data_IF_300046973722
#
_entry.id   IF_300046973722
#
_cell.length_a   1.000
_cell.length_b   1.000
_cell.length_c   1.000
_cell.angle_alpha   90.00
_cell.angle_beta   90.00
_cell.angle_gamma   90.00
#
_symmetry.space_group_name_H-M   'P 1'
#
loop_
_entity.id
_entity.type
_entity.pdbx_description
1 polymer ?
#
# COMPACT_ATOMS: atom_id res chain seq x y z
N UNK A 1 -64.63 -71.26 20.44
CA UNK A 1 -63.33 -71.33 20.11
C UNK A 1 -62.68 -72.08 19.21
N UNK A 2 -62.77 -71.20 18.31
CA UNK A 2 -62.11 -71.88 17.07
C UNK A 2 -60.57 -72.47 16.85
N UNK A 3 -60.24 -73.92 16.63
CA UNK A 3 -59.26 -74.61 16.96
C UNK A 3 -58.41 -74.02 15.45
N UNK A 4 -56.94 -74.01 15.34
CA UNK A 4 -56.57 -73.82 14.35
C UNK A 4 -55.16 -74.42 13.87
N UNK A 5 -55.54 -75.24 13.25
CA UNK A 5 -54.11 -76.46 13.47
C UNK A 5 -53.68 -75.62 12.29
N UNK A 6 -52.14 -75.95 12.55
CA UNK A 6 -51.10 -75.62 11.78
C UNK A 6 -49.88 -76.72 11.60
N UNK A 7 -49.58 -76.60 10.65
CA UNK A 7 -48.40 -77.55 10.28
C UNK A 7 -47.77 -77.05 9.51
N UNK A 8 -46.05 -77.20 9.77
CA UNK A 8 -45.28 -76.33 8.75
C UNK A 8 -44.33 -77.40 7.31
N UNK A 9 -44.99 -76.77 6.47
CA UNK A 9 -44.62 -77.96 5.15
C UNK A 9 -43.60 -76.74 4.58
N UNK A 10 -42.12 -77.48 4.82
CA UNK A 10 -40.98 -76.30 4.70
C UNK A 10 -40.69 -74.98 4.89
N UNK A 11 -40.34 -74.07 4.10
CA UNK A 11 -40.66 -72.96 4.91
C UNK A 11 -42.06 -72.26 4.75
N UNK A 12 -43.04 -72.76 4.41
CA UNK A 12 -44.28 -71.95 4.08
C UNK A 12 -45.04 -73.14 5.68
N UNK A 13 -46.14 -72.31 6.64
CA UNK A 13 -46.95 -72.42 7.65
C UNK A 13 -48.03 -72.66 6.61
N UNK A 14 -48.46 -73.81 6.91
CA UNK A 14 -50.05 -74.01 6.47
C UNK A 14 -50.86 -74.32 7.40
N UNK A 15 -52.11 -73.09 7.91
CA UNK A 15 -53.00 -73.36 8.81
C UNK A 15 -53.92 -73.97 8.49
N UNK A 16 -55.43 -75.05 8.62
CA UNK A 16 -56.36 -75.50 8.64
C UNK A 16 -57.50 -74.80 9.83
N UNK A 17 -58.23 -74.04 9.57
CA UNK A 17 -59.21 -73.57 10.76
C UNK A 17 -60.34 -73.28 10.28
N UNK A 18 -61.51 -73.46 11.09
CA UNK A 18 -62.65 -73.49 11.11
C UNK A 18 -62.53 -72.01 11.59
N UNK A 19 -62.58 -70.67 10.53
CA UNK A 19 -63.17 -69.02 10.97
C UNK A 19 -64.64 -68.88 11.08
N UNK A 20 -65.12 -68.12 11.41
CA UNK A 20 -66.67 -67.56 10.87
C UNK A 20 -66.30 -66.91 9.60
N UNK A 21 -67.57 -66.33 8.66
CA UNK A 21 -67.57 -65.53 7.62
C UNK A 21 -67.23 -64.09 8.30
N UNK A 22 -67.69 -63.63 9.32
CA UNK A 22 -67.35 -62.33 9.85
C UNK A 22 -65.79 -61.93 10.23
N UNK A 23 -65.43 -63.28 10.36
CA UNK A 23 -63.73 -62.93 11.51
C UNK A 23 -62.97 -63.03 10.10
N UNK A 24 -63.01 -63.81 8.75
CA UNK A 24 -62.42 -63.34 7.85
C UNK A 24 -62.63 -62.17 6.76
N UNK A 25 -63.55 -61.91 6.75
CA UNK A 25 -64.08 -60.84 6.36
C UNK A 25 -63.21 -59.15 7.27
N UNK A 26 -63.29 -59.53 8.52
CA UNK A 26 -63.47 -58.40 9.17
C UNK A 26 -60.91 -58.79 9.29
N UNK A 27 -60.72 -59.66 9.20
CA UNK A 27 -59.13 -59.39 8.98
C UNK A 27 -58.80 -59.17 7.16
N UNK A 28 -59.73 -59.28 6.81
CA UNK A 28 -59.03 -58.79 5.17
C UNK A 28 -59.17 -57.19 5.43
N UNK A 29 -60.57 -56.63 5.97
CA UNK A 29 -60.36 -55.16 6.42
C UNK A 29 -59.11 -54.92 6.95
N UNK A 30 -58.83 -55.53 8.04
CA UNK A 30 -57.79 -54.99 8.56
C UNK A 30 -55.99 -54.94 7.89
N UNK A 31 -55.95 -56.60 7.43
CA UNK A 31 -54.79 -56.30 6.16
C UNK A 31 -55.15 -54.87 5.19
N UNK A 32 -55.96 -55.10 4.30
CA UNK A 32 -56.30 -53.97 3.69
C UNK A 32 -55.95 -52.43 4.46
N UNK A 33 -56.39 -52.16 5.79
CA UNK A 33 -55.81 -51.23 6.03
C UNK A 33 -54.52 -50.69 6.82
N UNK A 34 -53.65 -51.95 7.05
CA UNK A 34 -52.32 -52.24 7.40
C UNK A 34 -51.30 -51.80 5.81
N UNK A 35 -52.21 -52.03 4.85
CA UNK A 35 -51.30 -51.89 3.35
C UNK A 35 -51.51 -50.53 2.80
N UNK A 36 -52.86 -50.22 3.67
CA UNK A 36 -52.75 -48.42 3.52
C UNK A 36 -51.51 -47.94 4.30
N UNK A 37 -51.77 -48.28 4.96
CA UNK A 37 -50.83 -47.61 6.18
C UNK A 37 -49.49 -48.02 5.79
N UNK A 38 -49.33 -49.27 5.42
CA UNK A 38 -47.42 -49.26 4.94
C UNK A 38 -46.96 -48.63 4.28
N UNK A 39 -48.18 -48.26 2.91
CA UNK A 39 -48.22 -46.96 1.34
C UNK A 39 -47.65 -45.89 1.99
N UNK A 40 -48.68 -45.36 2.98
CA UNK A 40 -48.07 -44.26 3.39
C UNK A 40 -46.79 -44.03 4.18
N UNK A 41 -46.57 -44.63 4.86
CA UNK A 41 -44.88 -44.45 5.43
C UNK A 41 -44.00 -44.78 4.57
N UNK A 42 -43.70 -45.71 3.59
CA UNK A 42 -43.16 -45.59 2.72
C UNK A 42 -43.00 -44.37 1.67
N UNK A 43 -44.40 -43.72 1.47
CA UNK A 43 -44.69 -42.22 0.60
C UNK A 43 -44.05 -41.30 1.87
N UNK A 44 -43.68 -41.14 3.05
CA UNK A 44 -43.48 -40.35 4.00
C UNK A 44 -41.90 -40.54 3.85
N UNK A 45 -41.34 -41.72 4.21
CA UNK A 45 -39.95 -42.30 4.16
C UNK A 45 -39.01 -41.49 2.95
N UNK A 46 -39.86 -41.15 1.56
CA UNK A 46 -39.32 -40.94 0.42
C UNK A 46 -38.98 -39.25 0.31
N UNK A 47 -40.24 -38.46 1.33
CA UNK A 47 -40.04 -37.38 1.35
C UNK A 47 -39.35 -36.91 2.24
N UNK A 48 -39.12 -37.70 3.43
CA UNK A 48 -37.67 -37.07 4.38
C UNK A 48 -36.67 -37.48 3.62
N UNK A 49 -36.77 -38.89 3.15
CA UNK A 49 -34.81 -38.44 2.28
C UNK A 49 -34.93 -37.94 1.10
N UNK A 50 -36.08 -37.43 0.22
CA UNK A 50 -35.33 -35.92 -0.57
C UNK A 50 -35.73 -34.58 0.11
N UNK A 51 -36.11 -34.42 1.74
CA UNK A 51 -35.76 -33.26 2.66
C UNK A 51 -34.34 -33.73 3.22
N UNK A 52 -33.98 -34.43 3.66
CA UNK A 52 -32.46 -34.64 4.19
C UNK A 52 -31.93 -34.23 2.71
N UNK A 53 -31.66 -34.88 1.93
CA UNK A 53 -30.90 -34.47 0.73
C UNK A 53 -30.42 -32.69 0.19
N UNK A 54 -32.26 -32.13 0.49
CA UNK A 54 -32.05 -31.01 0.61
C UNK A 54 -31.35 -29.82 1.30
N UNK A 55 -31.22 -30.12 2.78
CA UNK A 55 -30.80 -29.98 3.88
C UNK A 55 -29.45 -30.19 3.34
N UNK A 56 -28.63 -31.58 3.13
CA UNK A 56 -27.49 -31.93 2.85
C UNK A 56 -26.62 -30.71 2.17
N UNK A 57 -27.83 -30.46 0.94
CA UNK A 57 -27.19 -29.56 0.22
C UNK A 57 -26.54 -28.52 0.29
N UNK A 58 -28.26 -27.54 0.96
CA UNK A 58 -27.80 -26.55 1.63
C UNK A 58 -26.85 -26.25 2.79
N UNK A 59 -26.41 -27.18 3.51
CA UNK A 59 -25.41 -27.16 4.62
C UNK A 59 -24.15 -26.98 3.61
N UNK A 60 -23.74 -27.98 2.47
CA UNK A 60 -22.95 -27.51 1.78
C UNK A 60 -22.26 -26.65 1.10
N UNK A 61 -23.42 -25.82 0.31
CA UNK A 61 -23.57 -24.72 -0.35
C UNK A 61 -23.04 -23.79 1.15
N UNK A 62 -23.08 -23.32 2.56
CA UNK A 62 -22.84 -22.80 3.28
C UNK A 62 -21.47 -22.86 3.70
N UNK A 63 -21.25 -24.03 3.83
CA UNK A 63 -19.88 -24.69 4.00
C UNK A 63 -18.63 -24.09 2.88
N UNK A 64 -19.11 -23.88 1.83
CA UNK A 64 -18.41 -23.69 0.31
C UNK A 64 -18.22 -22.37 0.57
N UNK A 65 -19.35 -20.77 1.17
CA UNK A 65 -19.57 -20.05 1.36
C UNK A 65 -18.57 -19.45 2.34
N UNK A 66 -18.27 -20.31 3.59
CA UNK A 66 -17.15 -20.07 4.94
C UNK A 66 -15.77 -20.29 4.36
N UNK A 67 -15.92 -21.79 3.60
CA UNK A 67 -14.27 -21.22 2.93
C UNK A 67 -13.51 -20.62 1.98
N UNK A 68 -14.84 -19.77 1.19
CA UNK A 68 -14.16 -18.84 0.36
C UNK A 68 -13.99 -17.81 1.15
N UNK A 69 -14.51 -17.13 2.34
CA UNK A 69 -14.62 -15.93 3.02
C UNK A 69 -13.12 -16.37 3.83
N UNK A 70 -13.09 -18.11 4.47
CA UNK A 70 -11.43 -17.66 4.84
C UNK A 70 -10.14 -17.71 3.61
N UNK A 71 -10.52 -17.73 2.81
CA UNK A 71 -9.59 -17.45 1.76
C UNK A 71 -9.53 -16.21 1.12
N UNK A 72 -10.67 -15.20 1.03
CA UNK A 72 -10.59 -13.92 0.91
C UNK A 72 -9.82 -13.49 2.11
N UNK A 73 -10.31 -13.77 3.25
CA UNK A 73 -9.96 -13.20 4.30
C UNK A 73 -7.98 -13.45 4.79
N UNK A 74 -7.38 -14.55 3.78
CA UNK A 74 -6.21 -14.57 4.19
C UNK A 74 -5.49 -13.69 3.00
N UNK A 75 -6.20 -13.42 1.88
CA UNK A 75 -5.57 -12.57 0.81
C UNK A 75 -5.95 -11.44 1.14
N UNK A 76 -6.60 -10.81 1.86
CA UNK A 76 -6.85 -9.80 2.66
C UNK A 76 -5.84 -9.66 3.42
N UNK A 77 -5.15 -10.19 4.26
CA UNK A 77 -4.17 -10.16 5.28
C UNK A 77 -2.30 -10.29 4.62
N UNK A 78 -2.26 -10.60 3.76
CA UNK A 78 -1.25 -10.45 3.03
C UNK A 78 -1.11 -9.22 2.17
N UNK A 79 -2.39 -8.79 1.12
CA UNK A 79 -2.83 -7.43 1.00
C UNK A 79 -2.55 -6.41 1.67
N UNK A 80 -2.05 -6.18 3.13
CA UNK A 80 -2.45 -5.47 4.38
C UNK A 80 -1.19 -5.28 4.36
N UNK A 81 0.05 -6.37 4.63
CA UNK A 81 1.18 -6.36 5.19
C UNK A 81 2.32 -5.80 3.95
N UNK A 82 1.63 -6.21 2.38
CA UNK A 82 2.07 -5.70 1.26
C UNK A 82 2.32 -3.87 1.44
N UNK A 83 0.98 -3.50 1.70
CA UNK A 83 0.56 -2.18 1.74
C UNK A 83 1.78 -1.16 3.47
N UNK A 84 1.89 -2.37 4.48
CA UNK A 84 2.85 -1.86 5.55
C UNK A 84 4.22 -2.22 5.01
N UNK A 85 4.69 -2.79 4.27
CA UNK A 85 6.16 -2.78 3.75
C UNK A 85 6.29 -1.23 2.63
N UNK A 86 5.04 -1.24 2.10
CA UNK A 86 5.03 0.03 1.08
C UNK A 86 5.74 1.27 1.74
N UNK A 87 4.80 1.31 2.81
CA UNK A 87 4.53 2.91 3.61
C UNK A 87 5.95 2.61 4.66
N UNK A 88 6.83 1.66 4.84
CA UNK A 88 7.87 1.44 5.72
C UNK A 88 9.14 2.52 4.40
N UNK A 89 8.94 1.45 3.61
CA UNK A 89 9.81 2.12 2.46
C UNK A 89 9.55 3.49 2.37
N UNK A 90 8.41 4.14 2.01
CA UNK A 90 8.22 5.46 1.68
C UNK A 90 8.50 6.44 2.83
N UNK A 91 8.41 5.57 4.02
CA UNK A 91 9.24 6.45 4.77
C UNK A 91 10.96 6.48 4.96
N UNK A 92 11.09 5.27 5.09
CA UNK A 92 12.76 5.37 4.64
C UNK A 92 13.49 5.96 3.45
N UNK A 93 12.42 6.69 2.25
CA UNK A 93 13.04 7.18 1.67
C UNK A 93 12.78 8.36 1.46
N UNK A 94 11.87 8.86 2.41
CA UNK A 94 11.70 10.30 3.20
C UNK A 94 12.36 10.30 3.56
N UNK A 95 12.95 9.70 4.47
CA UNK A 95 14.02 10.01 5.67
C UNK A 95 15.41 10.27 5.10
N UNK A 96 15.96 9.77 3.69
CA UNK A 96 16.86 9.97 2.76
C UNK A 96 16.75 11.13 2.17
N UNK A 97 15.36 11.76 1.92
CA UNK A 97 15.82 12.62 0.86
C UNK A 97 15.81 13.95 1.94
N UNK A 98 15.18 14.01 3.54
CA UNK A 98 15.63 15.50 4.46
C UNK A 98 17.22 15.14 4.49
N UNK A 99 18.04 13.98 4.05
CA UNK A 99 19.64 14.23 5.07
C UNK A 99 20.19 14.69 3.48
N UNK A 100 19.84 14.38 2.51
CA UNK A 100 20.22 15.10 1.11
C UNK A 100 20.11 16.37 1.17
N UNK A 101 18.68 16.80 1.64
CA UNK A 101 18.20 18.17 1.84
C UNK A 101 19.10 19.16 2.79
N UNK A 102 19.54 18.45 4.13
CA UNK A 102 20.42 19.03 5.14
C UNK A 102 21.43 19.06 3.79
N UNK A 103 22.66 17.68 3.57
CA UNK A 103 23.75 18.21 2.55
C UNK A 103 23.70 19.18 1.77
N UNK A 104 22.68 19.36 1.04
CA UNK A 104 22.32 20.41 -0.09
C UNK A 104 22.58 21.72 0.73
N UNK A 105 21.71 22.20 1.64
CA UNK A 105 21.59 23.18 2.38
C UNK A 105 23.17 23.46 2.97
N UNK A 106 23.65 22.66 3.81
CA UNK A 106 25.33 22.62 4.49
C UNK A 106 26.51 23.48 3.06
N UNK A 107 25.91 22.81 1.49
CA UNK A 107 27.14 23.25 0.92
C UNK A 107 26.48 24.54 0.18
N UNK A 108 25.50 25.42 0.64
CA UNK A 108 24.79 26.16 0.06
C UNK A 108 25.53 27.67 1.40
N UNK A 109 24.71 27.42 2.30
CA UNK A 109 24.80 28.16 3.50
C UNK A 109 26.45 28.77 3.70
N UNK A 110 27.38 28.66 3.06
CA UNK A 110 28.67 29.20 3.51
C UNK A 110 28.87 29.82 2.52
N UNK A 111 28.43 30.68 1.46
CA UNK A 111 28.97 31.68 0.47
C UNK A 111 27.71 32.50 0.33
N UNK A 112 26.77 32.17 0.57
CA UNK A 112 25.11 32.87 0.49
C UNK A 112 24.97 34.20 0.96
N UNK A 113 24.46 35.08 0.65
CA UNK A 113 24.26 36.04 0.99
C UNK A 113 22.31 36.08 1.84
N UNK A 114 21.92 36.59 2.38
CA UNK A 114 22.36 37.35 2.96
C UNK A 114 23.67 37.12 4.72
N UNK A 115 23.58 35.36 4.89
CA UNK A 115 24.33 35.28 5.89
C UNK A 115 25.34 35.41 5.96
N UNK A 116 26.24 35.67 4.82
CA UNK A 116 27.74 35.62 4.42
C UNK A 116 28.17 37.46 4.49
N UNK A 117 27.10 38.25 4.83
CA UNK A 117 27.76 39.24 4.79
C UNK A 117 28.75 39.92 5.65
N UNK A 118 29.68 40.52 5.62
CA UNK A 118 30.90 40.99 6.09
C UNK A 118 31.86 40.19 6.22
N UNK A 119 31.83 38.99 6.13
CA UNK A 119 32.13 37.63 6.48
C UNK A 119 33.49 36.97 5.46
N UNK A 120 34.37 36.36 5.92
CA UNK A 120 35.67 35.97 5.09
C UNK A 120 35.43 34.70 4.38
N UNK A 121 35.18 34.60 2.86
CA UNK A 121 35.20 33.38 2.38
C UNK A 121 36.90 33.16 1.46
N UNK A 122 37.18 32.57 2.42
CA UNK A 122 38.29 31.57 1.40
C UNK A 122 37.75 30.63 0.19
N UNK A 123 38.55 30.78 -0.64
CA UNK A 123 38.79 30.76 -2.40
C UNK A 123 39.79 30.20 -3.06
N UNK A 124 40.39 28.69 -2.71
CA UNK A 124 41.84 28.80 -3.03
C UNK A 124 42.10 28.97 -2.16
N UNK A 125 43.86 29.55 -2.72
CA UNK A 125 44.39 30.54 -1.98
C UNK A 125 43.71 31.85 -1.32
N UNK A 126 42.91 32.68 -1.97
CA UNK A 126 42.64 33.62 -2.43
C UNK A 126 41.39 33.78 -0.71
N UNK A 127 41.14 35.48 -0.34
CA UNK A 127 40.23 35.05 0.54
C UNK A 127 39.71 36.97 0.33
N UNK A 128 38.22 36.61 0.28
CA UNK A 128 37.07 37.42 -0.05
C UNK A 128 36.55 37.86 1.16
N UNK A 129 36.13 39.41 1.12
CA UNK A 129 35.36 39.88 2.40
C UNK A 129 33.80 39.98 1.12
N UNK A 130 32.88 38.99 1.48
CA UNK A 130 31.51 39.16 0.75
C UNK A 130 30.73 40.79 1.61
N UNK A 131 30.26 41.20 0.39
CA UNK A 131 29.33 41.97 0.48
C UNK A 131 28.11 42.07 -0.13
N UNK A 132 26.98 41.88 0.77
CA UNK A 132 25.59 41.59 0.01
C UNK A 132 24.87 43.09 -0.03
N UNK A 133 23.55 42.59 -0.76
CA UNK A 133 22.93 43.65 -2.03
C UNK A 133 24.00 44.61 -1.95
N UNK A 134 25.43 44.65 -2.43
CA UNK A 134 26.23 45.53 -2.86
C UNK A 134 26.72 45.68 -4.52
N UNK A 135 26.99 46.40 -4.65
CA UNK A 135 27.57 45.92 -6.25
C UNK A 135 29.01 46.71 -6.08
N UNK A 136 29.72 46.37 -6.98
CA UNK A 136 31.13 46.82 -7.35
C UNK A 136 31.08 47.70 -8.50
N UNK A 137 31.55 48.85 -9.12
CA UNK A 137 31.84 49.57 -10.35
C UNK A 137 32.92 49.78 -10.62
N UNK A 138 33.56 49.13 -11.83
CA UNK A 138 35.17 49.56 -11.85
C UNK A 138 35.56 49.19 -13.30
N UNK A 139 36.65 48.31 -13.40
CA UNK A 139 37.27 47.98 -14.65
C UNK A 139 36.35 46.52 -14.96
N UNK A 140 36.13 46.51 -15.74
CA UNK A 140 35.51 45.13 -15.51
C UNK A 140 36.65 44.63 -16.48
N UNK A 141 36.92 42.90 -16.24
CA UNK A 141 38.04 41.61 -16.67
C UNK A 141 36.86 41.11 -17.60
N UNK A 142 36.09 40.32 -17.18
CA UNK A 142 35.15 39.55 -17.70
C UNK A 142 33.30 39.40 -16.97
N UNK A 143 32.58 39.27 -18.02
CA UNK A 143 31.22 38.67 -17.61
C UNK A 143 31.06 37.64 -17.46
N UNK A 144 30.57 36.37 -17.07
CA UNK A 144 30.00 35.13 -16.98
C UNK A 144 29.09 34.58 -16.51
N UNK A 145 28.05 34.30 -17.45
CA UNK A 145 26.82 33.85 -16.83
C UNK A 145 26.45 32.61 -16.50
N UNK A 146 25.38 32.01 -15.99
CA UNK A 146 25.09 31.43 -15.24
C UNK A 146 25.84 30.19 -14.40
N UNK A 147 26.34 31.13 -13.15
CA UNK A 147 27.88 30.67 -12.19
C UNK A 147 27.16 31.11 -10.94
N UNK A 148 27.22 30.01 -10.02
CA UNK A 148 26.85 29.93 -8.53
C UNK A 148 27.71 31.61 -7.96
N UNK A 149 27.81 32.32 -6.96
CA UNK A 149 28.53 32.87 -5.95
C UNK A 149 29.51 32.26 -6.02
N UNK A 150 29.72 31.36 -5.20
CA UNK A 150 31.23 30.81 -5.27
C UNK A 150 32.31 30.33 -6.25
N UNK A 151 31.61 30.15 -7.76
CA UNK A 151 31.88 30.37 -8.96
C UNK A 151 32.48 31.30 -9.19
N UNK A 152 31.65 32.50 -9.14
CA UNK A 152 32.31 33.72 -9.10
C UNK A 152 33.58 34.36 -9.13
N UNK A 153 33.59 33.79 -7.28
CA UNK A 153 34.83 34.12 -6.83
C UNK A 153 36.14 33.13 -7.27
N UNK A 154 35.70 32.14 -7.31
CA UNK A 154 36.85 31.44 -7.82
C UNK A 154 37.36 31.73 -9.33
N UNK A 155 36.49 32.28 -9.99
CA UNK A 155 36.78 32.86 -11.47
C UNK A 155 37.86 34.09 -11.02
N UNK A 156 37.52 34.64 -9.89
CA UNK A 156 38.17 36.04 -9.54
C UNK A 156 39.71 35.53 -9.14
N UNK A 157 39.54 34.59 -8.15
CA UNK A 157 40.16 33.52 -7.65
C UNK A 157 41.43 33.12 -9.00
N UNK A 158 40.98 32.85 -9.95
CA UNK A 158 41.96 32.40 -10.77
C UNK A 158 42.52 33.49 -11.84
N UNK A 159 42.12 34.75 -11.35
CA UNK A 159 42.48 35.76 -12.11
C UNK A 159 43.75 36.66 -11.41
N UNK A 160 44.72 37.03 -11.52
CA UNK A 160 45.73 37.43 -10.76
C UNK A 160 45.41 38.87 -10.55
N UNK A 161 44.84 39.28 -11.78
CA UNK A 161 44.81 40.97 -11.94
C UNK A 161 43.48 41.17 -10.85
N UNK A 162 42.73 40.34 -10.60
CA UNK A 162 41.35 40.66 -9.88
C UNK A 162 41.57 40.92 -8.70
N UNK A 163 40.18 41.89 -8.39
CA UNK A 163 40.57 42.75 -7.37
C UNK A 163 38.73 42.34 -6.38
N UNK A 164 37.76 42.24 -7.57
CA UNK A 164 36.52 42.07 -6.64
C UNK A 164 35.42 41.29 -7.92
N UNK A 165 34.83 40.70 -7.26
CA UNK A 165 33.59 39.77 -8.47
C UNK A 165 31.87 40.63 -7.34
N UNK A 166 30.89 40.30 -8.78
CA UNK A 166 29.96 40.40 -8.17
C UNK A 166 28.97 39.63 -9.10
N UNK A 167 27.42 38.83 -8.50
CA UNK A 167 26.75 38.09 -9.06
C UNK A 167 25.58 38.50 -8.54
N UNK A 168 24.83 38.79 -9.83
CA UNK A 168 23.69 39.09 -9.92
C UNK A 168 22.51 38.13 -9.56
N UNK A 169 21.11 38.63 -9.60
CA UNK A 169 20.18 37.43 -9.12
C UNK A 169 19.71 36.95 -11.06
N UNK A 170 20.22 37.43 -11.90
CA UNK A 170 20.19 36.61 -12.79
C UNK A 170 21.32 35.54 -12.87
N UNK A 171 22.19 35.32 -12.25
CA UNK A 171 23.33 34.50 -11.93
C UNK A 171 24.54 34.74 -13.39
N UNK A 172 24.86 36.27 -13.09
CA UNK A 172 25.53 37.12 -14.49
C UNK A 172 26.83 37.52 -13.38
N UNK A 173 28.06 36.85 -13.56
CA UNK A 173 29.27 37.18 -12.65
C UNK A 173 30.26 38.29 -13.41
N UNK A 174 30.18 39.28 -12.81
CA UNK A 174 31.22 40.56 -13.45
C UNK A 174 32.62 40.43 -12.14
N UNK A 175 33.40 40.34 -12.95
CA UNK A 175 34.76 40.18 -12.25
C UNK A 175 35.80 41.47 -12.79
N UNK A 176 36.06 41.78 -11.60
CA UNK A 176 36.94 43.24 -11.82
C UNK A 176 37.98 43.47 -11.46
N UNK A 177 38.90 43.84 -12.31
CA UNK A 177 40.55 44.36 -12.03
C UNK A 177 40.39 45.95 -10.84
N UNK A 178 39.49 46.50 -11.21
CA UNK A 178 39.81 47.77 -10.12
C UNK A 178 38.19 47.77 -9.68
N UNK A 179 38.24 48.25 -8.49
CA UNK A 179 37.05 48.98 -7.70
C UNK A 179 37.23 50.40 -7.95
N UNK A 180 36.13 51.06 -8.26
CA UNK A 180 36.11 52.41 -8.02
C UNK A 180 34.96 53.01 -7.19
N UNK A 181 34.13 52.45 -6.84
CA UNK A 181 32.86 52.87 -6.55
C UNK A 181 32.04 51.42 -5.75
N UNK A 182 31.13 50.73 -4.74
CA UNK A 182 30.40 50.23 -3.87
C UNK A 182 29.37 51.31 -3.94
N UNK A 183 28.19 50.33 -4.50
CA UNK A 183 26.59 50.92 -4.33
C UNK A 183 25.71 50.09 -3.85
N UNK A 184 25.21 50.29 -2.71
CA UNK A 184 23.26 49.30 -2.82
C UNK A 184 23.02 48.88 -3.68
N UNK A 185 22.89 48.00 -3.73
CA UNK A 185 22.10 47.26 -5.11
C UNK A 185 21.75 45.77 -4.52
N UNK A 186 20.06 45.70 -4.10
CA UNK A 186 19.33 44.55 -3.52
C UNK A 186 19.45 43.20 -4.75
N UNK A 187 19.88 41.88 -4.08
CA UNK A 187 20.14 40.70 -4.89
C UNK A 187 21.16 40.90 -5.83
N UNK A 188 22.41 41.75 -4.96
CA UNK A 188 23.69 41.51 -5.65
C UNK A 188 24.60 40.60 -4.58
N UNK A 189 25.49 39.73 -5.40
CA UNK A 189 26.25 38.95 -3.77
C UNK A 189 27.74 39.62 -4.51
N UNK A 190 28.34 39.97 -4.02
CA UNK A 190 29.92 40.45 -4.09
C UNK A 190 30.64 40.47 -3.05
N UNK A 191 32.64 39.95 -3.44
CA UNK A 191 33.36 39.81 -2.98
C UNK A 191 34.56 40.37 -3.18
N UNK A 192 35.24 41.60 -2.37
CA UNK A 192 36.32 41.79 -2.66
C UNK A 192 37.17 41.43 -2.00
N UNK A 193 38.40 40.64 -3.11
CA UNK A 193 39.60 40.21 -2.76
C UNK A 193 40.64 41.17 -1.26
N UNK A 194 40.95 39.95 -0.73
CA UNK A 194 41.59 41.24 0.48
C UNK A 194 43.46 40.73 0.53
#
# INVERSE_FOLDING_TARGET
>A
MGTLDCELDGDELHCKGRFSSEELERCKDEKGTLELAKSDLESRLKTCDSDLNMCLNAFAVEKRKMDQCFSDLSACLIASEDQKQKLDKCYSDNQSLQNQLEQCRSQSSAADCPSANGKQIAVGSTTFIASCNKVFHGQTIKLVPGVSYRDCLNLCAAEPECRAASLDHQSRCWVYRSIQTETDQVGMHSGKRI
#
